data_IF_602833047609
#
_entry.id   IF_602833047609
#
_cell.length_a   1.000
_cell.length_b   1.000
_cell.length_c   1.000
_cell.angle_alpha   90.00
_cell.angle_beta   90.00
_cell.angle_gamma   90.00
#
_symmetry.space_group_name_H-M   'P 1'
#
loop_
_entity.id
_entity.type
_entity.pdbx_description
1 polymer ?
#
# COMPACT_ATOMS: atom_id res chain seq x y z
N UNK A 1 21.56 10.14 -25.93
CA UNK A 1 22.02 9.39 -25.69
C UNK A 1 22.26 9.68 -24.31
N UNK A 2 22.02 8.75 -23.44
CA UNK A 2 22.29 8.99 -21.92
C UNK A 2 22.76 7.36 -21.39
N UNK A 3 23.95 6.80 -21.68
CA UNK A 3 24.37 5.82 -20.97
C UNK A 3 24.45 5.52 -19.85
N UNK A 4 23.24 5.26 -19.26
CA UNK A 4 22.80 4.24 -18.04
C UNK A 4 24.17 3.16 -17.82
N UNK A 5 24.54 3.54 -16.82
CA UNK A 5 26.01 3.10 -16.01
C UNK A 5 25.42 1.24 -16.27
N UNK A 6 25.43 0.71 -17.35
CA UNK A 6 25.41 -1.00 -17.69
C UNK A 6 26.67 -1.19 -16.88
N UNK A 7 27.37 -1.43 -15.75
CA UNK A 7 28.47 -1.97 -15.84
C UNK A 7 28.46 -3.67 -14.79
N UNK A 8 28.51 -4.89 -15.43
CA UNK A 8 28.83 -6.10 -14.54
C UNK A 8 27.39 -6.49 -14.12
N UNK A 9 26.48 -6.03 -14.04
CA UNK A 9 25.49 -6.97 -13.70
C UNK A 9 25.19 -8.44 -14.38
N UNK A 10 25.33 -8.35 -15.67
CA UNK A 10 25.10 -9.70 -16.57
C UNK A 10 25.96 -10.82 -16.20
N UNK A 11 27.18 -10.28 -15.83
CA UNK A 11 28.18 -11.25 -15.51
C UNK A 11 27.96 -12.15 -14.30
N UNK A 12 27.57 -11.25 -13.34
CA UNK A 12 27.07 -11.73 -12.29
C UNK A 12 25.84 -12.90 -11.92
N UNK A 13 24.84 -12.41 -12.65
CA UNK A 13 23.49 -12.67 -13.28
C UNK A 13 23.82 -14.25 -13.90
N UNK A 14 24.48 -14.28 -14.71
CA UNK A 14 25.32 -15.32 -15.88
C UNK A 14 25.37 -16.64 -14.43
N UNK A 15 26.82 -16.29 -13.81
CA UNK A 15 27.22 -17.06 -12.65
C UNK A 15 26.50 -17.82 -11.42
N UNK A 16 25.73 -16.77 -11.29
CA UNK A 16 24.51 -17.16 -10.53
C UNK A 16 23.23 -17.79 -10.89
N UNK A 17 23.40 -17.96 -12.03
CA UNK A 17 22.15 -18.85 -12.81
C UNK A 17 23.49 -20.21 -12.94
N UNK A 18 24.07 -20.07 -13.34
CA UNK A 18 24.87 -21.43 -13.66
C UNK A 18 25.30 -22.05 -12.07
N UNK A 19 25.61 -21.50 -10.73
CA UNK A 19 25.38 -22.25 -9.39
C UNK A 19 23.86 -22.39 -9.08
N UNK A 20 22.35 -22.64 -9.90
CA UNK A 20 21.29 -22.36 -9.75
C UNK A 20 21.10 -23.78 -10.44
N UNK A 21 21.33 -24.17 -11.22
CA UNK A 21 20.93 -25.15 -12.33
C UNK A 21 21.99 -26.22 -12.13
N UNK A 22 21.78 -27.41 -12.29
CA UNK A 22 22.00 -28.76 -11.90
C UNK A 22 21.85 -29.88 -13.21
N UNK A 23 22.16 -29.16 -14.49
CA UNK A 23 21.59 -29.40 -15.95
C UNK A 23 22.91 -29.83 -17.30
N UNK A 24 22.82 -30.48 -17.24
CA UNK A 24 24.06 -31.07 -18.48
C UNK A 24 24.11 -30.00 -19.02
N UNK A 25 25.85 -29.87 -19.78
CA UNK A 25 26.22 -28.62 -20.51
C UNK A 25 25.15 -28.79 -21.83
N UNK A 26 24.50 -29.53 -22.75
CA UNK A 26 24.38 -29.49 -23.67
C UNK A 26 22.58 -29.08 -23.74
N UNK A 27 22.24 -29.21 -22.12
CA UNK A 27 20.71 -29.11 -22.09
C UNK A 27 20.96 -27.94 -21.83
N UNK A 28 22.01 -26.99 -20.81
CA UNK A 28 22.39 -25.91 -20.30
C UNK A 28 22.29 -24.66 -21.32
N UNK A 29 23.07 -24.93 -22.89
CA UNK A 29 22.62 -23.90 -23.78
C UNK A 29 21.39 -23.79 -24.25
N UNK A 30 20.57 -24.66 -24.12
CA UNK A 30 18.77 -24.71 -24.28
C UNK A 30 18.48 -24.02 -23.01
N UNK A 31 18.67 -23.90 -22.12
CA UNK A 31 18.32 -23.66 -21.13
C UNK A 31 17.86 -22.15 -21.41
N UNK A 32 19.52 -21.84 -21.59
CA UNK A 32 19.81 -20.27 -21.82
C UNK A 32 19.17 -19.23 -22.42
N UNK A 33 19.10 -20.44 -24.21
CA UNK A 33 18.25 -19.93 -25.31
C UNK A 33 17.11 -19.27 -24.45
N UNK A 34 16.50 -20.38 -24.11
CA UNK A 34 15.11 -20.51 -23.64
C UNK A 34 14.99 -19.27 -22.40
N UNK A 35 15.64 -18.66 -21.37
CA UNK A 35 16.04 -17.77 -20.84
C UNK A 35 15.76 -16.33 -21.70
N UNK A 36 16.96 -16.33 -22.10
CA UNK A 36 17.07 -15.03 -22.99
C UNK A 36 15.66 -14.53 -23.99
N UNK A 37 15.00 -16.00 -24.27
CA UNK A 37 13.92 -15.34 -25.05
C UNK A 37 12.74 -14.93 -24.45
N UNK A 38 12.76 -15.61 -23.07
CA UNK A 38 11.41 -15.33 -21.97
C UNK A 38 11.43 -14.12 -21.30
N UNK A 39 12.83 -13.86 -20.69
CA UNK A 39 13.39 -12.36 -20.60
C UNK A 39 13.13 -11.33 -21.50
N UNK A 40 13.17 -11.92 -22.75
CA UNK A 40 12.93 -10.63 -23.88
C UNK A 40 11.21 -10.43 -23.99
N UNK A 41 10.24 -11.71 -24.00
CA UNK A 41 8.91 -11.60 -23.77
C UNK A 41 8.57 -11.20 -22.79
N UNK A 42 8.99 -10.86 -21.13
CA UNK A 42 8.28 -10.66 -20.14
C UNK A 42 9.03 -8.79 -20.25
N UNK A 43 10.01 -8.31 -21.01
CA UNK A 43 10.03 -7.47 -21.27
C UNK A 43 8.85 -6.82 -21.86
N UNK A 44 8.96 -7.09 -23.77
CA UNK A 44 7.74 -6.67 -24.13
C UNK A 44 6.82 -6.67 -23.41
N UNK A 45 6.05 -7.21 -22.91
CA UNK A 45 4.86 -7.39 -21.91
C UNK A 45 4.94 -6.31 -21.16
N UNK A 46 5.95 -6.29 -20.14
CA UNK A 46 5.97 -4.81 -18.82
C UNK A 46 5.96 -3.42 -19.82
N UNK A 47 6.62 -3.65 -21.22
CA UNK A 47 6.52 -2.40 -21.50
C UNK A 47 5.20 -2.08 -22.12
N UNK A 48 4.23 -2.85 -22.47
CA UNK A 48 3.07 -2.57 -23.26
C UNK A 48 2.01 -2.38 -21.87
N UNK A 49 2.48 -3.05 -20.69
CA UNK A 49 1.70 -2.74 -19.54
C UNK A 49 1.93 -1.87 -19.29
N UNK A 50 3.41 -0.96 -19.02
CA UNK A 50 3.50 0.29 -18.40
C UNK A 50 3.17 1.32 -19.23
N UNK A 51 3.16 1.05 -20.40
CA UNK A 51 2.59 2.45 -21.79
C UNK A 51 1.43 2.54 -21.61
N UNK A 52 0.62 1.10 -21.59
CA UNK A 52 -1.09 1.37 -21.43
C UNK A 52 -1.72 2.29 -19.71
N UNK A 53 -0.88 2.05 -18.82
CA UNK A 53 -1.29 2.63 -17.38
C UNK A 53 -0.71 4.09 -17.29
N UNK A 54 0.04 4.67 -18.30
CA UNK A 54 0.37 5.83 -17.82
C UNK A 54 -0.38 6.74 -17.80
N UNK A 55 -1.70 6.67 -18.40
CA UNK A 55 -2.24 7.47 -18.51
C UNK A 55 -3.09 7.86 -17.25
N UNK A 56 -3.10 6.47 -16.73
CA UNK A 56 -3.84 6.31 -15.14
C UNK A 56 -3.06 6.79 -14.11
N UNK A 57 -1.98 6.20 -14.30
CA UNK A 57 -0.44 5.91 -12.91
C UNK A 57 0.02 6.76 -12.98
N UNK A 58 0.36 7.47 -12.10
CA UNK A 58 1.79 8.47 -12.32
C UNK A 58 3.29 7.38 -12.95
N UNK A 59 3.74 8.24 -13.42
CA UNK A 59 5.33 8.01 -14.53
C UNK A 59 6.43 6.94 -13.16
N UNK A 60 6.28 7.96 -12.25
CA UNK A 60 7.24 7.53 -11.29
C UNK A 60 6.94 6.53 -10.62
N UNK A 61 6.10 6.19 -10.33
CA UNK A 61 5.77 4.87 -9.54
C UNK A 61 5.64 3.15 -10.46
N UNK A 62 4.72 3.93 -11.89
CA UNK A 62 5.65 2.77 -12.97
C UNK A 62 6.82 2.49 -13.20
N UNK A 63 7.55 3.20 -13.22
CA UNK A 63 9.38 3.17 -13.10
C UNK A 63 9.47 2.35 -11.97
N UNK A 64 9.37 2.60 -11.19
CA UNK A 64 9.65 1.51 -9.55
C UNK A 64 9.14 0.02 -9.61
N UNK A 65 7.66 -0.01 -10.57
CA UNK A 65 7.14 -1.39 -10.71
C UNK A 65 7.81 -1.67 -11.62
N UNK A 66 8.41 -1.32 -12.74
CA UNK A 66 9.48 -2.15 -13.65
C UNK A 66 10.50 -2.49 -13.02
N UNK A 67 11.09 -1.44 -12.26
CA UNK A 67 12.06 -1.97 -11.73
C UNK A 67 12.66 -2.82 -10.58
N UNK A 68 11.06 -2.60 -9.79
CA UNK A 68 11.37 -4.28 -8.70
C UNK A 68 10.61 -5.47 -9.35
N UNK A 69 9.90 -5.22 -10.36
CA UNK A 69 9.73 -6.70 -11.51
C UNK A 69 11.17 -7.25 -12.07
N UNK A 70 11.50 -6.20 -12.80
CA UNK A 70 13.34 -6.43 -13.33
C UNK A 70 13.89 -7.38 -12.15
N UNK A 71 14.13 -7.14 -10.75
CA UNK A 71 14.95 -7.83 -10.10
C UNK A 71 14.58 -9.20 -9.82
N UNK A 72 13.04 -9.48 -9.93
CA UNK A 72 12.37 -10.57 -9.73
C UNK A 72 11.89 -11.45 -10.46
N UNK A 73 12.41 -10.89 -12.23
CA UNK A 73 11.48 -11.44 -12.79
C UNK A 73 12.53 -12.85 -13.30
N UNK A 74 13.73 -12.62 -13.05
CA UNK A 74 14.74 -13.21 -13.41
C UNK A 74 14.83 -14.87 -12.16
N UNK A 75 14.38 -14.79 -10.74
CA UNK A 75 13.75 -15.93 -9.84
C UNK A 75 12.58 -16.57 -10.91
N UNK A 76 11.57 -15.39 -11.05
CA UNK A 76 10.48 -16.08 -11.59
C UNK A 76 10.48 -17.08 -12.70
N UNK A 77 11.25 -16.45 -14.05
CA UNK A 77 11.54 -17.35 -14.99
C UNK A 77 12.21 -19.08 -14.70
N UNK A 78 13.95 -18.77 -14.13
CA UNK A 78 14.10 -19.78 -13.60
C UNK A 78 13.76 -21.17 -13.18
N UNK A 79 12.51 -20.53 -11.98
CA UNK A 79 11.48 -21.33 -11.43
C UNK A 79 10.53 -21.88 -12.11
N UNK A 80 10.00 -21.27 -13.34
CA UNK A 80 9.13 -22.00 -14.44
C UNK A 80 10.21 -22.61 -14.99
N UNK A 81 11.05 -22.34 -15.93
CA UNK A 81 12.00 -22.84 -16.70
C UNK A 81 12.08 -24.43 -16.49
N UNK A 82 12.76 -24.23 -14.93
CA UNK A 82 12.75 -25.66 -14.20
C UNK A 82 11.77 -26.35 -14.07
N UNK A 83 10.65 -26.25 -13.96
CA UNK A 83 9.11 -27.13 -14.00
C UNK A 83 9.09 -27.18 -15.63
N UNK A 84 9.68 -27.09 -17.04
CA UNK A 84 9.44 -27.47 -18.14
C UNK A 84 8.32 -26.64 -18.69
N UNK A 85 8.57 -25.22 -17.77
CA UNK A 85 6.96 -24.31 -18.21
C UNK A 85 7.62 -23.05 -18.78
N UNK A 86 6.70 -22.33 -19.26
CA UNK A 86 7.04 -20.78 -19.92
C UNK A 86 5.59 -19.96 -18.83
N UNK A 87 6.62 -18.99 -18.89
CA UNK A 87 5.45 -17.66 -18.56
C UNK A 87 4.53 -16.80 -19.56
N UNK A 88 2.98 -17.20 -18.97
CA UNK A 88 1.94 -16.46 -20.38
C UNK A 88 1.87 -14.84 -19.77
N UNK A 89 1.63 -14.19 -20.76
CA UNK A 89 1.04 -12.96 -20.79
C UNK A 89 0.51 -12.64 -19.63
N UNK A 90 -0.62 -13.36 -19.31
CA UNK A 90 -1.55 -13.07 -18.06
C UNK A 90 -0.83 -13.63 -16.54
N UNK A 91 0.14 -14.08 -16.33
CA UNK A 91 1.40 -14.22 -15.38
C UNK A 91 2.38 -13.24 -15.10
N UNK A 92 3.14 -12.89 -16.19
CA UNK A 92 3.66 -11.32 -16.22
C UNK A 92 2.74 -10.30 -15.86
N UNK A 93 1.77 -10.09 -16.59
CA UNK A 93 0.63 -9.07 -16.01
C UNK A 93 0.07 -9.09 -14.60
N UNK A 94 -0.29 -10.43 -14.15
CA UNK A 94 -0.34 -10.65 -12.53
C UNK A 94 0.64 -10.05 -11.79
N UNK A 95 1.34 -10.73 -11.86
CA UNK A 95 2.67 -9.97 -10.94
C UNK A 95 3.14 -8.74 -11.28
N UNK A 96 3.21 -8.17 -12.47
CA UNK A 96 3.22 -7.15 -12.47
C UNK A 96 2.35 -6.03 -11.69
N UNK A 97 1.00 -6.36 -11.71
CA UNK A 97 -0.44 -5.59 -11.21
C UNK A 97 0.30 -5.85 -9.75
N UNK A 98 0.64 -6.97 -8.97
CA UNK A 98 0.93 -7.16 -7.66
C UNK A 98 1.56 -6.42 -7.31
N UNK A 99 2.51 -5.82 -7.80
CA UNK A 99 3.84 -5.16 -7.27
C UNK A 99 3.65 -3.97 -7.40
N UNK A 100 2.66 -3.55 -8.48
CA UNK A 100 2.46 -2.07 -8.65
C UNK A 100 1.08 -1.42 -7.72
N UNK A 101 0.83 -2.42 -7.79
CA UNK A 101 -0.65 -2.44 -6.29
C UNK A 101 0.00 -1.70 -5.11
N UNK A 102 0.87 -3.02 -4.74
CA UNK A 102 1.88 -2.78 -3.51
C UNK A 102 2.72 -1.32 -3.26
N UNK A 103 3.16 -0.73 -4.51
CA UNK A 103 3.21 0.28 -4.76
C UNK A 103 2.48 1.83 -4.70
N UNK A 104 1.27 1.66 -5.58
CA UNK A 104 0.40 2.32 -5.37
C UNK A 104 -0.26 2.56 -3.88
N UNK A 105 0.05 1.90 -3.42
CA UNK A 105 -0.59 1.80 -1.52
C UNK A 105 0.57 2.89 -0.84
N UNK A 106 1.51 3.10 -1.37
CA UNK A 106 2.37 3.83 -1.15
C UNK A 106 1.89 5.38 -1.20
N UNK A 107 1.00 5.93 -1.77
CA UNK A 107 0.74 6.96 -2.57
C UNK A 107 -1.20 6.72 -2.43
N UNK A 108 -1.51 6.11 -1.98
CA UNK A 108 -3.10 5.86 -2.09
C UNK A 108 -3.59 5.57 -3.05
N UNK A 109 -3.20 5.29 -3.51
CA UNK A 109 -3.73 4.89 -4.92
C UNK A 109 -3.86 3.22 -4.76
N UNK A 110 -5.04 2.82 -6.00
CA UNK A 110 -4.76 0.93 -5.83
C UNK A 110 -5.09 0.78 -7.35
N UNK A 111 -5.20 -0.14 -7.91
CA UNK A 111 -5.48 -0.92 -9.02
C UNK A 111 -7.42 -1.07 -8.91
N UNK A 112 -7.97 -0.80 -9.62
CA UNK A 112 -9.68 -1.29 -9.70
C UNK A 112 -9.54 -2.09 -10.67
N UNK A 113 -10.98 -2.67 -10.82
CA UNK A 113 -11.16 -3.70 -11.93
C UNK A 113 -11.36 -2.86 -13.25
N UNK A 114 -11.53 -1.85 -13.00
CA UNK A 114 -11.73 -0.90 -14.88
C UNK A 114 -10.05 -0.94 -15.25
N UNK A 115 -8.91 -0.67 -14.43
CA UNK A 115 -7.44 -1.08 -15.08
C UNK A 115 -7.61 -2.38 -15.58
N UNK A 116 -7.93 -3.66 -14.90
CA UNK A 116 -7.92 -4.79 -15.62
C UNK A 116 -8.68 -5.07 -16.76
N UNK A 117 -10.18 -4.46 -17.14
CA UNK A 117 -10.83 -3.92 -18.27
C UNK A 117 -9.68 -3.51 -19.30
N UNK A 118 -9.62 -1.98 -19.16
CA UNK A 118 -8.36 -1.20 -20.00
C UNK A 118 -6.96 -2.03 -20.55
N UNK A 119 -6.89 -2.94 -19.81
CA UNK A 119 -5.57 -3.85 -20.21
C UNK A 119 -6.11 -4.61 -21.11
N UNK A 120 -6.90 -5.20 -21.05
CA UNK A 120 -7.51 -6.44 -21.87
C UNK A 120 -8.12 -6.12 -23.24
N UNK A 121 -8.41 -4.38 -23.09
CA UNK A 121 -8.85 -3.93 -24.59
C UNK A 121 -7.69 -3.62 -25.17
N UNK A 122 -6.63 -3.20 -24.18
CA UNK A 122 -5.64 -2.75 -25.43
C UNK A 122 -4.45 -3.58 -25.44
N UNK A 123 -4.44 -5.09 -24.78
CA UNK A 123 -3.06 -5.22 -24.90
C UNK A 123 -3.44 -7.04 -25.31
N UNK A 124 -3.22 -7.64 -26.48
CA UNK A 124 -3.33 -8.83 -26.80
C UNK A 124 -2.97 -9.92 -26.24
N UNK A 125 -3.64 -11.21 -26.47
CA UNK A 125 -3.31 -12.38 -25.40
C UNK A 125 -3.32 -12.47 -23.89
N UNK A 126 -4.30 -11.15 -23.66
CA UNK A 126 -4.19 -11.39 -22.30
C UNK A 126 -6.06 -12.14 -22.13
N UNK A 127 -5.80 -13.03 -21.59
CA UNK A 127 -7.55 -13.84 -21.23
C UNK A 127 -8.43 -13.37 -20.27
N UNK A 128 -9.89 -13.35 -20.44
CA UNK A 128 -11.22 -13.29 -19.54
C UNK A 128 -10.78 -14.53 -18.42
N UNK A 129 -11.23 -14.38 -17.09
CA UNK A 129 -11.71 -15.46 -16.13
C UNK A 129 -10.73 -15.35 -14.99
N UNK A 130 -10.28 -16.97 -14.95
CA UNK A 130 -9.87 -17.37 -13.42
C UNK A 130 -8.03 -17.04 -13.85
N UNK A 131 -7.25 -16.85 -15.24
CA UNK A 131 -6.39 -16.69 -15.66
C UNK A 131 -5.59 -15.07 -15.61
N UNK A 132 -6.91 -14.24 -15.07
CA UNK A 132 -6.13 -12.32 -15.17
C UNK A 132 -7.30 -11.46 -14.51
N UNK A 133 -7.57 -11.56 -13.32
CA UNK A 133 -8.65 -11.15 -12.77
C UNK A 133 -7.73 -10.12 -11.33
N UNK A 134 -8.56 -8.89 -11.24
CA UNK A 134 -7.96 -8.07 -9.61
C UNK A 134 -8.10 -9.31 -8.27
N UNK A 135 -8.72 -9.74 -8.36
CA UNK A 135 -8.61 -10.91 -7.11
C UNK A 135 -7.40 -12.06 -7.35
N UNK A 136 -7.31 -12.58 -8.62
CA UNK A 136 -5.77 -13.14 -8.41
C UNK A 136 -4.44 -12.06 -8.57
N UNK A 137 -5.11 -11.14 -8.66
CA UNK A 137 -3.59 -10.21 -8.34
C UNK A 137 -3.62 -9.59 -7.14
N UNK A 138 -4.51 -9.72 -6.21
CA UNK A 138 -4.64 -9.79 -4.77
C UNK A 138 -4.06 -10.50 -4.07
N UNK A 139 -4.46 -12.16 -4.37
CA UNK A 139 -3.85 -13.46 -3.92
C UNK A 139 -2.44 -13.68 -4.05
N UNK A 140 -2.25 -13.53 -5.66
CA UNK A 140 -0.95 -12.60 -5.58
C UNK A 140 0.14 -12.21 -4.82
N UNK A 141 0.00 -10.51 -5.22
CA UNK A 141 0.38 -10.08 -3.91
C UNK A 141 0.40 -10.34 -2.79
N UNK A 142 -0.26 -11.65 -1.90
CA UNK A 142 -0.05 -11.15 -0.67
C UNK A 142 1.15 -12.96 -0.76
N UNK A 143 0.79 -13.87 -1.66
CA UNK A 143 1.95 -14.83 -1.60
C UNK A 143 3.33 -14.45 -2.05
N UNK A 144 3.49 -12.99 -3.19
CA UNK A 144 5.05 -12.95 -2.84
C UNK A 144 5.56 -11.97 -2.17
N UNK A 145 4.49 -11.36 -1.47
CA UNK A 145 4.56 -10.54 0.01
C UNK A 145 5.14 -11.96 1.29
N UNK A 146 4.72 -13.04 1.26
CA UNK A 146 4.97 -13.95 2.11
C UNK A 146 6.10 -14.86 2.17
N UNK A 147 6.39 -14.98 0.62
CA UNK A 147 7.65 -15.07 0.35
C UNK A 147 9.04 -14.17 0.16
N UNK A 148 8.63 -13.48 0.74
CA UNK A 148 9.43 -12.28 1.12
C UNK A 148 10.45 -11.64 -0.54
N UNK A 149 9.58 -11.62 -1.50
CA UNK A 149 10.38 -11.25 -2.75
C UNK A 149 9.64 -9.73 -2.43
N UNK A 150 8.55 -9.57 -2.47
CA UNK A 150 8.28 -8.10 -1.94
C UNK A 150 7.90 -7.30 -0.30
N UNK A 151 8.36 -6.54 -0.51
CA UNK A 151 8.03 -5.76 1.47
C UNK A 151 6.63 -5.44 1.21
N UNK A 152 5.76 -5.70 2.15
CA UNK A 152 4.63 -5.32 2.37
C UNK A 152 4.37 -3.82 2.98
N UNK A 153 4.24 -2.86 1.93
CA UNK A 153 4.48 -1.83 2.23
C UNK A 153 2.47 -1.42 3.20
N UNK A 154 3.41 -1.25 4.21
CA UNK A 154 1.78 -1.26 5.05
C UNK A 154 1.09 0.24 4.58
N UNK A 155 0.13 0.39 4.98
CA UNK A 155 -0.86 1.51 5.14
C UNK A 155 -0.25 3.02 6.07
N UNK A 156 0.63 2.70 6.36
CA UNK A 156 1.87 3.97 7.11
C UNK A 156 1.24 5.56 6.64
N UNK A 157 1.03 5.40 5.22
CA UNK A 157 0.07 6.39 4.43
C UNK A 157 -0.80 7.29 5.22
N UNK A 158 -1.84 6.31 5.36
CA UNK A 158 -2.93 6.80 5.87
C UNK A 158 -3.19 7.09 7.51
N UNK A 159 -2.26 6.55 8.45
CA UNK A 159 -2.12 6.85 9.67
C UNK A 159 -0.89 8.23 9.28
N UNK A 160 -0.31 8.36 8.60
CA UNK A 160 0.67 9.39 8.55
C UNK A 160 -0.11 11.17 7.99
N UNK A 161 -1.07 10.85 6.97
CA UNK A 161 -2.18 11.74 6.55
C UNK A 161 -3.48 11.73 7.69
N UNK A 162 -3.32 11.07 8.16
CA UNK A 162 -4.25 11.11 9.22
C UNK A 162 -3.48 12.27 10.39
N UNK A 163 -2.12 11.53 10.93
CA UNK A 163 -1.25 12.39 12.03
C UNK A 163 -1.15 13.72 11.26
N UNK A 164 -0.42 13.96 10.23
CA UNK A 164 -1.43 15.14 9.76
C UNK A 164 -2.43 16.07 9.78
N UNK A 165 -3.26 15.53 9.50
CA UNK A 165 -5.04 16.40 9.24
C UNK A 165 -5.32 16.48 10.93
N UNK A 166 -4.73 15.71 11.76
CA UNK A 166 -5.20 15.72 13.11
C UNK A 166 -4.33 16.95 13.57
N UNK A 167 -2.65 16.64 13.66
CA UNK A 167 -2.26 18.54 13.84
C UNK A 167 -2.71 19.58 13.44
N UNK A 168 -2.70 19.51 12.07
CA UNK A 168 -3.64 20.53 11.28
C UNK A 168 -5.16 21.18 11.85
N UNK A 169 -5.78 20.16 12.39
CA UNK A 169 -7.36 20.44 12.83
C UNK A 169 -6.85 21.12 14.39
N UNK A 170 -6.09 20.52 15.43
CA UNK A 170 -5.25 21.21 16.40
C UNK A 170 -4.97 22.70 16.10
N UNK A 171 -4.04 22.68 15.59
CA UNK A 171 -3.42 23.82 15.20
C UNK A 171 -4.24 24.73 15.00
N UNK A 172 -4.85 24.83 13.93
CA UNK A 172 -6.10 25.49 13.44
C UNK A 172 -6.69 26.17 14.74
N UNK A 173 -7.52 25.15 15.99
CA UNK A 173 -8.42 25.04 16.96
C UNK A 173 -7.46 25.92 17.97
N UNK A 174 -6.12 25.78 18.14
CA UNK A 174 -5.44 26.84 18.76
C UNK A 174 -5.16 28.40 18.26
N UNK A 175 -4.97 28.20 16.62
CA UNK A 175 -5.38 29.56 16.40
C UNK A 175 -6.67 30.34 16.49
N UNK A 176 -7.77 29.39 16.62
CA UNK A 176 -9.30 30.28 16.35
C UNK A 176 -9.85 30.02 18.25
N UNK A 177 -8.93 29.59 19.22
CA UNK A 177 -9.29 29.71 20.79
C UNK A 177 -7.95 29.78 21.49
N UNK A 178 -7.08 31.05 21.23
CA UNK A 178 -5.96 30.88 21.58
C UNK A 178 -6.22 31.12 23.76
N UNK A 179 -6.89 31.47 24.11
CA UNK A 179 -7.87 31.01 25.35
C UNK A 179 -7.42 29.55 26.29
N UNK A 180 -7.55 28.68 24.74
CA UNK A 180 -7.60 26.63 25.52
C UNK A 180 -5.86 26.23 25.28
N UNK A 181 -5.09 27.12 24.75
CA UNK A 181 -4.07 26.96 23.93
C UNK A 181 -3.15 25.30 24.85
N UNK A 182 -3.24 25.87 25.92
CA UNK A 182 -2.27 24.72 26.97
C UNK A 182 -2.99 23.49 26.62
N UNK A 183 -4.37 23.39 26.69
CA UNK A 183 -5.13 22.28 26.85
C UNK A 183 -4.85 21.34 25.78
N UNK A 184 -5.07 22.33 25.04
CA UNK A 184 -5.31 21.96 22.96
C UNK A 184 -3.91 21.17 22.43
N UNK A 185 -2.95 21.63 23.25
CA UNK A 185 -1.37 21.51 23.06
C UNK A 185 -1.36 20.04 23.57
N UNK A 186 -1.32 19.63 24.92
CA UNK A 186 -1.67 18.49 25.50
C UNK A 186 -2.73 17.55 25.04
N UNK A 187 -3.78 18.20 24.23
CA UNK A 187 -4.60 17.09 23.20
C UNK A 187 -3.78 16.76 21.79
N UNK A 188 -3.28 17.67 21.53
CA UNK A 188 -2.17 17.16 20.56
C UNK A 188 -0.80 15.86 20.80
N UNK A 189 -0.62 15.68 22.00
CA UNK A 189 0.45 15.00 22.30
C UNK A 189 -0.11 13.56 22.24
N UNK A 190 -1.40 13.99 23.09
CA UNK A 190 -1.98 12.52 23.59
C UNK A 190 -3.01 11.96 21.87
N UNK A 191 -3.36 12.85 21.64
CA UNK A 191 -4.09 11.92 20.39
C UNK A 191 -3.20 11.67 19.28
N UNK A 192 -1.90 12.28 18.95
CA UNK A 192 -0.97 11.71 18.21
C UNK A 192 -0.43 10.20 18.06
N UNK A 193 -0.67 9.79 19.09
CA UNK A 193 -0.34 8.51 19.83
C UNK A 193 -1.69 7.56 19.40
N UNK A 194 -3.02 8.16 19.66
CA UNK A 194 -4.38 7.68 19.33
C UNK A 194 -4.61 7.32 18.05
N UNK A 195 -3.45 8.46 16.78
CA UNK A 195 -3.80 7.90 15.55
C UNK A 195 -3.22 6.90 15.13
N UNK A 196 -2.39 5.76 15.55
CA UNK A 196 -1.80 4.64 15.99
C UNK A 196 -2.77 3.23 15.90
N UNK A 197 -3.45 3.76 16.79
CA UNK A 197 -5.09 2.50 17.21
C UNK A 197 -5.54 1.62 15.94
N UNK A 198 -5.17 0.56 16.25
CA UNK A 198 -6.23 -0.09 15.25
C UNK A 198 -7.97 0.40 15.11
N UNK A 199 -7.97 0.60 16.13
CA UNK A 199 -9.26 1.06 16.73
C UNK A 199 -9.77 2.36 15.90
N UNK A 200 -9.28 3.09 15.26
CA UNK A 200 -9.53 4.20 14.25
C UNK A 200 -10.62 3.96 13.22
N UNK A 201 -11.81 4.55 13.48
CA UNK A 201 -12.74 4.26 11.70
C UNK A 201 -11.66 4.91 10.41
N UNK A 202 -11.77 3.65 9.42
CA UNK A 202 -11.28 3.62 8.29
C UNK A 202 -12.31 4.61 7.47
N UNK A 203 -12.54 6.02 7.86
CA UNK A 203 -13.35 6.95 6.86
C UNK A 203 -12.17 8.09 5.80
N UNK A 204 -12.72 8.69 5.41
CA UNK A 204 -12.15 10.05 4.74
C UNK A 204 -11.21 10.28 6.00
N UNK A 205 -10.24 11.16 5.67
CA UNK A 205 -8.86 11.41 6.37
C UNK A 205 -9.50 12.59 7.39
N UNK A 206 -10.10 13.31 7.25
CA UNK A 206 -10.85 14.54 8.48
C UNK A 206 -12.12 14.13 9.02
N UNK A 207 -12.58 13.02 8.92
CA UNK A 207 -13.60 12.68 9.91
C UNK A 207 -12.53 11.69 10.47
N UNK A 208 -11.98 10.47 10.01
CA UNK A 208 -11.42 9.77 11.13
C UNK A 208 -10.77 10.90 12.50
N UNK A 209 -9.81 11.99 11.73
CA UNK A 209 -9.12 12.82 12.66
C UNK A 209 -10.14 13.68 13.76
N UNK A 210 -11.14 14.18 13.11
CA UNK A 210 -12.05 14.44 14.00
C UNK A 210 -12.94 13.53 15.01
N UNK A 211 -13.02 12.56 14.88
CA UNK A 211 -13.06 11.24 15.98
C UNK A 211 -11.94 10.94 16.81
N UNK A 212 -11.33 11.06 16.47
CA UNK A 212 -9.38 10.84 17.43
C UNK A 212 -9.74 12.89 18.52
N UNK A 213 -9.80 13.77 17.88
CA UNK A 213 -10.10 15.00 18.66
C UNK A 213 -11.35 14.52 19.26
N UNK A 214 -12.86 14.69 18.91
CA UNK A 214 -14.00 14.43 19.90
C UNK A 214 -13.81 13.17 21.10
N UNK A 215 -12.76 12.33 20.75
CA UNK A 215 -12.57 11.86 21.84
C UNK A 215 -11.93 11.96 22.66
N UNK A 216 -11.08 13.10 22.93
CA UNK A 216 -10.41 14.26 24.03
C UNK A 216 -11.27 15.11 24.48
N UNK A 217 -12.41 15.76 23.90
CA UNK A 217 -13.08 16.88 24.41
C UNK A 217 -13.17 16.47 25.76
N UNK A 218 -13.98 15.71 26.18
CA UNK A 218 -14.48 15.57 27.27
C UNK A 218 -13.74 15.24 28.66
N UNK A 219 -12.19 14.93 28.02
CA UNK A 219 -10.74 14.65 29.05
C UNK A 219 -10.10 16.02 29.25
N UNK A 220 -10.55 16.76 28.21
CA UNK A 220 -9.75 18.32 29.18
C UNK A 220 -10.62 19.32 28.88
N UNK A 221 -11.70 19.22 28.61
CA UNK A 221 -12.75 20.26 28.52
C UNK A 221 -14.00 20.00 29.40
N UNK A 222 -14.10 20.28 30.88
CA UNK A 222 -14.91 19.91 31.47
C UNK A 222 -15.95 21.12 31.52
N UNK A 223 -16.29 22.53 31.46
CA UNK A 223 -17.22 22.70 30.91
C UNK A 223 -17.94 22.84 29.79
N UNK A 224 -19.74 22.60 30.23
CA UNK A 224 -20.39 22.21 29.03
C UNK A 224 -20.15 23.09 27.90
N UNK A 225 -20.23 24.67 27.87
CA UNK A 225 -19.95 25.37 26.85
C UNK A 225 -18.52 25.23 25.73
N UNK A 226 -17.80 25.12 26.93
CA UNK A 226 -16.30 24.60 26.14
C UNK A 226 -16.48 23.34 25.41
N UNK A 227 -16.92 22.53 25.70
CA UNK A 227 -17.22 21.32 25.04
C UNK A 227 -18.27 21.08 23.90
N UNK A 228 -19.29 22.57 23.61
CA UNK A 228 -20.46 22.17 22.95
C UNK A 228 -19.53 23.64 21.35
N UNK A 229 -18.61 24.30 22.21
CA UNK A 229 -18.42 24.77 21.07
C UNK A 229 -17.17 23.90 20.26
N UNK A 230 -16.40 23.74 20.96
CA UNK A 230 -15.37 22.48 19.67
C UNK A 230 -16.37 21.23 19.74
N UNK A 231 -17.40 20.57 19.91
CA UNK A 231 -18.25 19.92 18.73
C UNK A 231 -18.86 20.43 17.70
N UNK A 232 -19.14 21.73 17.90
CA UNK A 232 -19.55 22.73 16.60
C UNK A 232 -18.68 23.00 15.65
N UNK A 233 -17.56 23.08 16.33
CA UNK A 233 -16.26 23.26 15.23
C UNK A 233 -16.22 22.07 14.56
N UNK A 234 -15.93 20.57 15.12
CA UNK A 234 -16.02 19.84 14.35
C UNK A 234 -16.99 18.73 13.32
N UNK A 235 -18.33 19.40 14.11
CA UNK A 235 -19.58 19.55 12.62
C UNK A 235 -18.98 20.31 11.64
N UNK A 236 -18.22 21.64 11.64
CA UNK A 236 -18.11 22.22 10.31
C UNK A 236 -17.27 22.06 9.62
N UNK A 237 -16.11 21.37 10.50
CA UNK A 237 -14.97 21.07 9.44
C UNK A 237 -15.34 19.27 8.87
N UNK A 238 -16.49 18.35 9.23
CA UNK A 238 -16.68 17.50 8.56
C UNK A 238 -17.71 17.17 7.97
N UNK A 239 -18.50 18.45 7.60
CA UNK A 239 -19.59 18.34 6.82
C UNK A 239 -20.77 17.15 7.84
N UNK A 240 -20.77 16.58 9.20
CA UNK A 240 -21.46 16.05 9.60
C UNK A 240 -22.12 16.45 10.78
N UNK A 241 -23.34 16.44 10.69
CA UNK A 241 -24.23 16.60 12.43
C UNK A 241 -23.53 15.90 13.59
N UNK A 242 -23.34 16.95 14.54
CA UNK A 242 -22.37 16.64 15.80
C UNK A 242 -23.10 15.05 16.49
N UNK A 243 -24.22 14.80 16.24
CA UNK A 243 -24.79 13.52 16.93
C UNK A 243 -24.35 12.75 16.07
N UNK A 244 -23.66 12.40 14.84
CA UNK A 244 -22.95 11.27 14.01
C UNK A 244 -21.88 11.39 14.79
N UNK A 245 -20.59 12.32 14.74
CA UNK A 245 -19.58 12.61 15.08
C UNK A 245 -19.56 11.84 16.71
N UNK A 246 -20.21 11.96 17.72
CA UNK A 246 -20.12 11.64 18.65
C UNK A 246 -20.84 10.24 18.78
N UNK A 247 -21.37 9.36 17.60
CA UNK A 247 -21.68 8.08 17.99
C UNK A 247 -20.09 7.24 17.59
N UNK A 248 -19.71 8.13 16.46
CA UNK A 248 -18.10 7.20 15.80
C UNK A 248 -17.30 7.52 17.39
N UNK A 249 -16.86 8.68 17.86
CA UNK A 249 -16.66 8.69 19.49
C UNK A 249 -16.48 7.65 20.24
N UNK A 250 -17.57 7.33 20.42
CA UNK A 250 -18.16 6.82 21.56
C UNK A 250 -17.77 5.21 21.31
N UNK A 251 -17.77 4.39 20.08
CA UNK A 251 -17.73 3.54 19.03
C UNK A 251 -16.01 3.33 19.33
N UNK A 252 -15.27 4.26 18.71
CA UNK A 252 -13.87 4.38 18.88
C UNK A 252 -13.18 4.47 20.41
N UNK A 253 -13.76 4.79 20.93
CA UNK A 253 -13.74 5.08 22.92
C UNK A 253 -13.78 3.28 23.48
N UNK A 254 -15.05 3.00 23.02
CA UNK A 254 -15.40 1.43 23.45
C UNK A 254 -14.12 0.35 22.80
N UNK A 255 -14.00 0.63 21.53
CA UNK A 255 -12.94 -0.23 21.03
C UNK A 255 -11.47 -0.15 21.51
N UNK A 256 -11.24 0.76 21.94
CA UNK A 256 -9.93 1.52 22.17
C UNK A 256 -9.55 0.50 23.83
N UNK A 257 -10.69 0.55 24.83
CA UNK A 257 -10.73 -0.03 25.92
C UNK A 257 -10.50 -1.46 25.84
N UNK A 258 -10.86 -1.98 24.67
CA UNK A 258 -11.60 -3.58 24.33
C UNK A 258 -10.07 -3.98 24.02
N UNK A 259 -9.40 -2.82 22.61
CA UNK A 259 -7.59 -2.97 22.54
C UNK A 259 -6.72 -3.10 23.83
N UNK A 260 -6.89 -2.07 24.86
CA UNK A 260 -5.97 -2.06 26.16
C UNK A 260 -6.27 -3.10 27.06
N UNK A 261 -7.28 -3.56 27.15
CA UNK A 261 -7.94 -4.77 27.77
C UNK A 261 -7.28 -5.77 27.39
N UNK A 262 -6.91 -6.52 25.87
CA UNK A 262 -6.77 -7.64 25.52
C UNK A 262 -5.11 -7.16 25.38
N UNK A 263 -4.55 -6.00 25.39
CA UNK A 263 -3.12 -5.60 25.61
C UNK A 263 -2.50 -6.26 26.57
N UNK A 264 -2.94 -5.82 27.78
CA UNK A 264 -2.71 -6.39 28.87
C UNK A 264 -3.08 -7.93 29.28
N UNK A 265 -4.26 -8.53 28.78
CA UNK A 265 -4.11 -10.11 28.90
C UNK A 265 -3.02 -10.68 28.36
N UNK A 266 -2.28 -10.20 27.22
CA UNK A 266 -0.69 -10.78 26.27
C UNK A 266 0.12 -10.57 27.49
N UNK A 267 0.41 -9.28 28.68
CA UNK A 267 1.92 -9.11 28.98
C UNK A 267 2.17 -9.41 30.32
N UNK A 268 0.91 -10.69 30.62
CA UNK A 268 1.22 -11.93 31.85
C UNK A 268 1.84 -12.72 31.13
N UNK A 269 2.88 -13.20 30.35
CA UNK A 269 3.37 -14.30 29.68
C UNK A 269 5.07 -13.70 29.21
N UNK A 270 6.05 -12.91 30.24
CA UNK A 270 7.49 -13.68 30.45
C UNK A 270 7.67 -14.20 31.55
#
# INVERSE_FOLDING_TARGET
MTEVIRGENNKLKKELISSLIDIEISTKEKFLESLDRQEEKVQECIDELAETLQEHIRRDILIQAVAQFENLQLLLIVKKLNSNKHFTRNQIAVNFLAILDNLLASVYEKLTPNHFDMLRDNIEGLTFGRSFSYNLMKKKQIELIQKGYISKIRKLGYTLKLKDQYCQIINHMMAIYPQHHEKLSEMEIIGYELVHSKSVPKLEVTKSAAVVVGSLITKYFKKKDEQDLLWKYLEGITDEQEAKIKRKVYRFKSNLKKEDENSSLFSYSL
#
